data_IF_477475864355
#
_entry.id   IF_477475864355
#
_cell.length_a   1.000
_cell.length_b   1.000
_cell.length_c   1.000
_cell.angle_alpha   90.00
_cell.angle_beta   90.00
_cell.angle_gamma   90.00
#
_symmetry.space_group_name_H-M   'P 1'
#
loop_
_entity.id
_entity.type
_entity.pdbx_description
1 polymer ?
#
# COMPACT_ATOMS: atom_id res chain seq x y z
N UNK A 1 17.91 -21.95 4.86
CA UNK A 1 17.06 -20.88 5.00
C UNK A 1 15.99 -20.50 4.21
N UNK A 2 14.91 -21.49 4.57
CA UNK A 2 14.20 -21.51 3.41
C UNK A 2 12.35 -21.58 4.22
N UNK A 3 12.37 -21.16 5.55
CA UNK A 3 11.01 -21.26 6.52
C UNK A 3 10.47 -19.90 6.88
N UNK A 4 11.51 -18.97 6.90
CA UNK A 4 11.57 -17.47 7.40
C UNK A 4 10.01 -17.08 6.89
N UNK A 5 9.68 -17.27 5.76
CA UNK A 5 7.98 -16.67 5.04
C UNK A 5 6.91 -17.54 5.51
N UNK A 6 7.04 -18.64 5.93
CA UNK A 6 5.87 -19.45 5.77
C UNK A 6 5.16 -19.05 6.63
N UNK A 7 5.53 -18.46 7.85
CA UNK A 7 4.44 -17.88 9.42
C UNK A 7 3.49 -16.73 8.63
N UNK A 8 4.36 -15.52 7.90
CA UNK A 8 3.58 -14.80 7.19
C UNK A 8 2.70 -14.97 6.15
N UNK A 9 3.10 -15.92 5.40
CA UNK A 9 1.73 -16.94 4.39
C UNK A 9 0.81 -17.12 5.44
N UNK A 10 0.63 -17.97 6.36
CA UNK A 10 -0.22 -18.44 6.72
C UNK A 10 -0.85 -17.53 7.62
N UNK A 11 -0.24 -16.27 8.14
CA UNK A 11 -0.98 -15.19 8.88
C UNK A 11 -1.90 -14.56 7.74
N UNK A 12 -1.25 -14.07 6.78
CA UNK A 12 -1.97 -13.36 5.33
C UNK A 12 -3.11 -14.70 4.90
N UNK A 13 -2.84 -15.56 5.22
CA UNK A 13 -4.00 -16.77 4.56
C UNK A 13 -4.77 -16.96 5.64
N UNK A 14 -4.69 -17.15 7.22
CA UNK A 14 -5.84 -16.92 7.86
C UNK A 14 -6.67 -15.72 8.09
N UNK A 15 -5.80 -14.32 7.75
CA UNK A 15 -6.38 -12.82 8.21
C UNK A 15 -7.68 -13.00 6.82
N UNK A 16 -7.07 -13.81 5.15
CA UNK A 16 -8.13 -13.31 4.28
C UNK A 16 -9.45 -14.23 4.71
N UNK A 17 -9.13 -15.56 4.81
CA UNK A 17 -10.19 -16.86 5.18
C UNK A 17 -10.83 -16.06 5.91
N UNK A 18 -10.65 -15.27 7.31
CA UNK A 18 -11.43 -14.97 8.36
C UNK A 18 -12.11 -13.21 7.94
N UNK A 19 -11.95 -13.04 6.96
CA UNK A 19 -11.98 -11.73 6.05
C UNK A 19 -13.24 -12.22 5.02
N UNK A 20 -13.21 -13.49 4.41
CA UNK A 20 -13.82 -13.84 3.52
C UNK A 20 -15.41 -14.58 4.65
N UNK A 21 -15.13 -15.28 5.70
CA UNK A 21 -16.17 -15.76 6.66
C UNK A 21 -16.95 -14.29 6.96
N UNK A 22 -16.65 -13.41 7.22
CA UNK A 22 -16.96 -12.16 8.18
C UNK A 22 -17.95 -11.61 7.15
N UNK A 23 -17.38 -11.70 5.39
CA UNK A 23 -18.70 -11.23 4.31
C UNK A 23 -20.10 -12.16 4.15
N UNK A 24 -18.95 -13.65 4.18
CA UNK A 24 -20.39 -14.06 4.21
C UNK A 24 -21.27 -14.36 5.24
N UNK A 25 -21.00 -14.31 6.92
CA UNK A 25 -21.79 -14.40 8.03
C UNK A 25 -22.59 -13.04 8.02
N UNK A 26 -22.19 -12.27 7.65
CA UNK A 26 -22.63 -10.30 7.87
C UNK A 26 -23.74 -10.20 6.45
N UNK A 27 -24.15 -10.69 5.89
CA UNK A 27 -25.52 -11.06 4.55
C UNK A 27 -26.01 -9.98 4.96
N UNK A 28 -25.67 -9.21 3.67
CA UNK A 28 -26.65 -8.15 3.15
C UNK A 28 -26.72 -6.49 4.22
N UNK A 29 -25.97 -6.15 5.12
CA UNK A 29 -25.68 -5.27 5.61
C UNK A 29 -25.02 -4.04 5.15
N UNK A 30 -23.82 -4.66 4.54
CA UNK A 30 -22.84 -3.79 3.82
C UNK A 30 -22.47 -3.75 2.38
N UNK A 31 -23.47 -2.90 2.31
CA UNK A 31 -24.18 -2.33 0.73
C UNK A 31 -23.74 -0.72 1.07
N UNK A 32 -22.58 -1.31 1.23
CA UNK A 32 -21.72 0.07 0.92
C UNK A 32 -21.66 0.77 -0.36
N UNK A 33 -22.70 1.68 -0.44
CA UNK A 33 -22.55 2.24 -1.86
C UNK A 33 -22.67 3.59 -0.89
N UNK A 34 -21.69 4.60 -1.19
CA UNK A 34 -20.52 4.37 -2.37
C UNK A 34 -18.80 3.25 -2.06
N UNK A 35 -18.57 2.72 -2.47
CA UNK A 35 -17.23 1.80 -2.26
C UNK A 35 -15.93 2.96 -2.06
N UNK A 36 -16.03 3.91 -3.04
CA UNK A 36 -14.91 5.24 -1.97
C UNK A 36 -15.92 6.30 -1.74
N UNK A 37 -15.06 6.56 -0.27
CA UNK A 37 -15.73 7.86 -0.24
C UNK A 37 -14.53 9.15 0.34
N UNK A 38 -15.11 9.70 0.12
CA UNK A 38 -14.42 11.54 -0.25
C UNK A 38 -14.73 11.82 0.92
N UNK A 39 -14.39 11.99 2.37
CA UNK A 39 -14.80 12.89 3.31
C UNK A 39 -13.82 13.96 3.25
N UNK A 40 -14.15 14.78 4.94
CA UNK A 40 -13.20 16.13 4.93
C UNK A 40 -11.62 15.49 5.28
N UNK A 41 -11.96 14.33 6.14
CA UNK A 41 -10.61 13.25 6.70
C UNK A 41 -9.82 13.14 5.69
N UNK A 42 -10.36 12.11 4.54
CA UNK A 42 -10.05 11.15 3.56
C UNK A 42 -9.02 12.64 2.83
N UNK A 43 -9.77 13.72 2.46
CA UNK A 43 -9.21 15.08 1.75
C UNK A 43 -7.30 15.21 2.25
N UNK A 44 -7.67 15.42 3.60
CA UNK A 44 -6.83 16.05 4.10
C UNK A 44 -5.27 15.29 4.29
N UNK A 45 -6.05 14.17 4.74
CA UNK A 45 -5.01 12.45 4.81
C UNK A 45 -4.58 12.35 3.00
N UNK A 46 -5.18 12.68 2.41
CA UNK A 46 -4.34 12.27 1.19
C UNK A 46 -3.47 13.27 0.89
N UNK A 47 -3.98 15.04 0.63
CA UNK A 47 -3.27 15.81 0.67
C UNK A 47 -1.76 15.40 1.34
N UNK A 48 -2.00 15.08 2.51
CA UNK A 48 -0.41 14.70 3.24
C UNK A 48 0.19 13.99 2.48
N UNK A 49 -0.76 12.79 2.17
CA UNK A 49 0.10 11.35 1.86
C UNK A 49 0.90 11.96 -0.25
N UNK A 50 0.24 12.91 -0.76
CA UNK A 50 0.35 13.35 -1.92
C UNK A 50 2.07 14.10 -1.83
N UNK A 51 1.58 15.38 -0.89
CA UNK A 51 2.72 16.29 -0.35
C UNK A 51 4.17 15.56 -0.03
N UNK A 52 3.78 14.28 1.07
CA UNK A 52 4.95 14.54 1.43
C UNK A 52 5.65 12.96 0.39
N UNK A 53 5.14 12.15 -0.16
CA UNK A 53 4.79 11.55 -1.18
C UNK A 53 5.95 11.82 -2.56
N UNK A 54 5.64 12.64 -2.99
CA UNK A 54 6.14 13.86 -3.77
C UNK A 54 7.77 13.91 -2.99
N UNK A 55 7.71 14.46 -1.86
CA UNK A 55 8.71 14.83 -1.54
C UNK A 55 9.81 13.50 -1.44
N UNK A 56 9.56 12.43 -1.11
CA UNK A 56 9.91 11.16 -0.46
C UNK A 56 10.35 10.76 -2.74
N UNK A 57 9.89 10.67 -3.34
CA UNK A 57 9.94 10.38 -4.81
C UNK A 57 11.35 11.20 -5.42
N UNK A 58 10.87 12.95 -5.29
CA UNK A 58 12.37 13.75 -5.49
C UNK A 58 13.50 13.59 -4.81
N UNK A 59 13.58 12.97 -3.01
CA UNK A 59 14.41 12.76 -2.38
C UNK A 59 15.21 11.40 -3.06
N UNK A 60 14.30 10.61 -2.98
CA UNK A 60 14.73 9.11 -3.53
C UNK A 60 15.60 9.07 -5.02
N UNK A 61 15.00 9.78 -5.78
CA UNK A 61 15.85 9.78 -6.92
C UNK A 61 17.43 10.02 -7.12
N UNK A 62 17.53 11.20 -5.80
CA UNK A 62 18.83 12.14 -5.94
C UNK A 62 19.56 11.10 -4.97
N UNK A 63 18.80 10.23 -4.14
CA UNK A 63 19.38 9.86 -2.85
C UNK A 63 20.05 8.27 -3.47
N UNK A 64 19.48 7.78 -4.57
CA UNK A 64 20.15 6.14 -5.50
C UNK A 64 21.19 6.93 -6.39
N UNK A 65 20.82 8.06 -6.91
CA UNK A 65 22.48 8.77 -7.79
C UNK A 65 23.66 8.54 -6.61
N UNK A 66 23.12 9.48 -6.13
CA UNK A 66 24.34 9.17 -5.05
C UNK A 66 25.31 8.34 -4.57
N UNK A 67 23.92 7.15 -3.98
CA UNK A 67 24.78 5.66 -3.79
C UNK A 67 25.36 5.33 -4.51
N UNK A 68 24.69 5.54 -5.82
CA UNK A 68 25.28 4.73 -7.38
C UNK A 68 26.33 5.20 -7.34
N UNK A 69 27.00 6.14 -7.26
CA UNK A 69 28.32 7.61 -7.41
C UNK A 69 29.34 6.52 -6.34
N UNK A 70 28.88 6.53 -5.31
CA UNK A 70 30.38 5.96 -4.11
C UNK A 70 30.27 4.77 -3.96
N UNK A 71 28.88 4.24 -4.42
CA UNK A 71 28.94 2.21 -4.86
C UNK A 71 28.74 1.75 -5.91
N UNK A 72 29.93 2.00 -7.33
CA UNK A 72 29.21 1.70 -8.57
C UNK A 72 28.82 0.37 -8.88
N UNK A 73 27.77 0.54 -8.97
CA UNK A 73 26.75 -0.95 -9.44
C UNK A 73 26.53 -1.20 -10.47
N UNK A 74 27.10 -2.26 -11.31
CA UNK A 74 26.67 -2.73 -12.64
C UNK A 74 25.58 -2.24 -13.67
N UNK A 75 24.81 -2.16 -12.20
CA UNK A 75 23.29 -2.12 -13.47
C UNK A 75 22.26 -1.12 -12.23
N UNK A 76 22.16 -0.20 -12.85
CA UNK A 76 21.24 0.70 -11.83
C UNK A 76 19.71 0.26 -11.64
N UNK A 77 19.47 0.51 -10.17
CA UNK A 77 18.11 -0.08 -9.56
C UNK A 77 16.96 0.59 -9.46
N UNK A 78 17.62 1.57 -9.77
CA UNK A 78 16.78 3.09 -9.66
C UNK A 78 15.47 3.07 -9.90
N UNK A 79 15.28 2.63 -11.44
CA UNK A 79 13.48 2.56 -11.81
C UNK A 79 12.73 1.71 -11.34
N UNK A 80 13.24 0.92 -10.43
CA UNK A 80 12.68 -0.48 -10.27
C UNK A 80 12.08 -0.77 -8.23
N UNK A 81 13.32 0.39 -7.95
CA UNK A 81 12.70 1.30 -6.46
C UNK A 81 11.94 2.23 -6.62
N UNK A 82 11.92 3.25 -7.29
CA UNK A 82 10.85 3.85 -7.86
C UNK A 82 9.57 3.50 -8.14
N UNK A 83 9.73 2.34 -9.21
CA UNK A 83 8.05 1.73 -9.59
C UNK A 83 7.65 1.21 -8.01
N UNK A 84 8.42 0.33 -7.20
CA UNK A 84 7.74 0.10 -6.00
C UNK A 84 7.59 1.28 -5.21
N UNK A 85 8.04 2.42 -4.87
CA UNK A 85 7.74 3.69 -4.40
C UNK A 85 6.54 3.97 -4.83
N UNK A 86 5.94 4.45 -6.12
CA UNK A 86 4.97 4.48 -6.15
C UNK A 86 4.05 3.69 -6.17
N UNK A 87 4.04 2.56 -6.58
CA UNK A 87 2.76 1.26 -5.88
C UNK A 87 2.58 1.68 -4.46
N UNK A 88 3.31 1.38 -3.59
CA UNK A 88 3.08 1.69 -2.33
C UNK A 88 2.62 3.20 -1.92
N UNK A 89 2.75 4.20 -2.87
CA UNK A 89 1.92 5.35 -2.40
C UNK A 89 0.57 5.51 -2.94
N UNK A 90 0.14 4.99 -3.58
CA UNK A 90 -0.64 4.67 -4.67
C UNK A 90 -1.65 3.69 -3.90
N UNK A 91 -1.21 2.76 -3.11
CA UNK A 91 -1.68 1.93 -1.77
C UNK A 91 -2.29 3.14 -0.91
N UNK A 92 -0.99 3.58 -0.33
CA UNK A 92 -1.21 4.67 0.87
C UNK A 92 -2.90 5.77 0.59
N UNK A 93 -2.92 6.13 -0.66
CA UNK A 93 -4.33 6.58 -1.01
C UNK A 93 -5.36 5.99 -1.20
N UNK A 94 -5.01 4.48 -1.78
CA UNK A 94 -6.23 3.24 -1.76
C UNK A 94 -7.10 3.63 -0.60
N UNK A 95 -5.89 2.91 0.59
CA UNK A 95 -6.73 2.81 1.97
C UNK A 95 -7.44 3.83 2.33
N UNK A 96 -6.77 5.09 1.90
CA UNK A 96 -7.52 6.35 2.44
C UNK A 96 -8.80 6.77 2.29
N UNK A 97 -9.06 6.50 0.75
CA UNK A 97 -10.73 6.41 0.62
C UNK A 97 -11.32 5.36 0.31
N UNK A 98 -11.09 4.16 1.28
CA UNK A 98 -11.84 2.70 1.18
C UNK A 98 -13.07 3.06 2.10
N UNK A 99 -14.37 3.00 1.75
CA UNK A 99 -15.29 2.85 2.55
C UNK A 99 -15.44 1.79 2.92
N UNK A 100 -15.27 0.75 2.78
CA UNK A 100 -15.51 -0.97 2.99
C UNK A 100 -14.39 -1.23 3.51
N UNK A 101 -14.63 -1.94 4.89
CA UNK A 101 -14.04 -3.08 5.47
C UNK A 101 -12.68 -4.07 4.36
N UNK A 102 -13.62 -4.28 3.39
CA UNK A 102 -12.68 -5.07 2.16
C UNK A 102 -11.82 -4.64 2.06
N UNK A 103 -11.91 -2.91 1.63
CA UNK A 103 -11.04 -2.34 0.20
C UNK A 103 -10.07 -1.77 1.25
N UNK A 104 -10.29 -1.72 2.81
CA UNK A 104 -9.24 -1.16 3.71
C UNK A 104 -7.95 -2.64 3.32
N UNK A 105 -8.63 -3.44 3.95
CA UNK A 105 -7.68 -4.88 4.22
C UNK A 105 -6.79 -4.95 2.77
N UNK A 106 -8.16 -5.00 2.15
CA UNK A 106 -6.89 -5.41 0.39
C UNK A 106 -5.79 -4.05 -0.05
N UNK A 107 -6.12 -3.11 0.41
CA UNK A 107 -5.07 -1.95 0.44
C UNK A 107 -4.08 -1.95 1.22
N UNK A 108 -4.43 -2.24 2.63
CA UNK A 108 -3.53 -2.74 3.78
C UNK A 108 -2.28 -3.47 3.01
N UNK A 109 -2.72 -4.68 2.56
CA UNK A 109 -1.73 -5.70 2.88
C UNK A 109 -0.92 -5.76 1.01
N UNK A 110 -1.07 -4.60 0.70
CA UNK A 110 0.00 -4.11 -0.73
C UNK A 110 1.04 -4.03 -0.06
#
# INVERSE_FOLDING_TARGET
>A
MKNKHALITILTLIQLVVLVYFDFFTGEHMAVNPVFVIDNLAIIMSLIINIIGSLICIYGVRYIAEHEEHHPVEKSRQPRFMFWLVIFLGAMNGIVFSNSLVWLYFFWEV
#
